data_IF_207922042511
#
_entry.id   IF_207922042511
#
_cell.length_a   1.000
_cell.length_b   1.000
_cell.length_c   1.000
_cell.angle_alpha   90.00
_cell.angle_beta   90.00
_cell.angle_gamma   90.00
#
_symmetry.space_group_name_H-M   'P 1'
#
loop_
_entity.id
_entity.type
_entity.pdbx_description
1 polymer ?
#
# COMPACT_ATOMS: atom_id res chain seq x y z
N UNK A 1 -7.38 21.24 6.48
CA UNK A 1 -6.88 22.58 5.25
C UNK A 1 -8.15 22.94 4.44
N UNK A 2 -8.04 24.26 4.27
CA UNK A 2 -9.17 24.87 3.18
C UNK A 2 -8.71 24.39 1.63
N UNK A 3 -9.52 24.74 0.70
CA UNK A 3 -9.49 24.37 -0.81
C UNK A 3 -8.12 25.37 -1.36
N UNK A 4 -8.53 26.51 -0.52
CA UNK A 4 -7.64 27.72 -1.14
C UNK A 4 -6.57 27.59 -0.87
N UNK A 5 -5.85 26.51 0.31
CA UNK A 5 -4.38 26.78 0.67
C UNK A 5 -3.83 25.31 -0.21
N UNK A 6 -4.69 23.98 -0.26
CA UNK A 6 -4.29 22.95 -1.52
C UNK A 6 -3.39 23.81 -2.87
N UNK A 7 -4.66 24.52 -3.39
CA UNK A 7 -4.30 25.30 -4.52
C UNK A 7 -2.94 25.92 -4.41
N UNK A 8 -3.12 26.88 -3.39
CA UNK A 8 -1.45 27.36 -3.03
C UNK A 8 -0.22 26.62 -2.64
N UNK A 9 -0.79 25.07 -2.18
CA UNK A 9 0.80 24.67 -2.88
C UNK A 9 0.81 23.83 -3.76
N UNK A 10 0.04 23.65 -4.29
CA UNK A 10 0.12 23.14 -5.83
C UNK A 10 1.11 23.94 -6.72
N UNK A 11 0.79 25.49 -6.41
CA UNK A 11 1.16 26.19 -7.63
C UNK A 11 2.98 26.70 -6.68
N UNK A 12 3.08 26.36 -5.45
CA UNK A 12 4.07 26.36 -4.76
C UNK A 12 5.13 25.64 -5.28
N UNK A 13 4.20 23.98 -5.64
CA UNK A 13 5.36 22.89 -5.85
C UNK A 13 6.26 23.01 -7.54
N UNK A 14 4.54 23.32 -7.97
CA UNK A 14 4.92 23.65 -9.36
C UNK A 14 5.85 24.53 -9.96
N UNK A 15 6.08 25.82 -9.36
CA UNK A 15 7.18 26.84 -9.17
C UNK A 15 8.44 26.26 -9.45
N UNK A 16 8.23 25.64 -8.03
CA UNK A 16 9.71 24.86 -7.09
C UNK A 16 10.04 23.77 -8.65
N UNK A 17 9.27 22.74 -8.98
CA UNK A 17 9.85 21.97 -10.38
C UNK A 17 10.15 22.86 -11.20
N UNK A 18 9.73 23.99 -11.60
CA UNK A 18 10.04 24.89 -13.00
C UNK A 18 11.97 25.28 -12.35
N UNK A 19 11.83 25.14 -11.24
CA UNK A 19 13.49 26.15 -11.43
C UNK A 19 14.71 24.77 -11.53
N UNK A 20 14.28 23.51 -11.69
CA UNK A 20 14.71 22.69 -12.35
C UNK A 20 15.94 21.89 -11.38
N UNK A 21 15.60 22.15 -10.28
CA UNK A 21 16.13 21.78 -8.70
C UNK A 21 16.19 20.52 -8.86
N UNK A 22 14.68 20.14 -9.43
CA UNK A 22 15.11 18.48 -8.84
C UNK A 22 15.72 17.44 -10.08
N UNK A 23 15.72 17.79 -11.02
CA UNK A 23 16.07 17.23 -12.18
C UNK A 23 17.90 16.79 -12.04
N UNK A 24 18.30 17.59 -10.62
CA UNK A 24 19.71 17.61 -10.71
C UNK A 24 20.35 15.86 -9.56
N UNK A 25 20.83 15.44 -10.14
CA UNK A 25 20.75 13.80 -9.47
C UNK A 25 20.95 14.24 -8.05
N UNK A 26 22.17 14.83 -7.77
CA UNK A 26 22.84 15.13 -6.35
C UNK A 26 21.52 15.94 -5.67
N UNK A 27 20.50 16.40 -6.04
CA UNK A 27 19.50 16.54 -4.97
C UNK A 27 18.69 15.46 -4.80
N UNK A 28 18.48 14.71 -5.46
CA UNK A 28 17.50 13.60 -5.35
C UNK A 28 18.14 12.77 -4.39
N UNK A 29 19.42 12.37 -4.48
CA UNK A 29 20.02 11.51 -3.54
C UNK A 29 20.05 12.19 -2.53
N UNK A 30 20.29 13.12 -1.93
CA UNK A 30 20.37 14.31 -1.05
C UNK A 30 18.86 13.69 0.13
N UNK A 31 18.06 14.18 -0.72
CA UNK A 31 16.80 14.17 -0.86
C UNK A 31 15.69 12.62 -0.14
N UNK A 32 16.81 11.40 -0.63
CA UNK A 32 16.18 10.51 0.06
C UNK A 32 17.12 9.51 0.84
N UNK A 33 18.37 10.53 0.42
CA UNK A 33 19.02 10.01 2.18
C UNK A 33 18.47 11.11 3.19
N UNK A 34 18.22 12.34 3.63
CA UNK A 34 17.41 13.04 4.73
C UNK A 34 16.24 11.97 4.76
N UNK A 35 15.65 11.44 3.99
CA UNK A 35 14.44 10.79 4.45
C UNK A 35 14.42 9.58 4.43
N UNK A 36 15.63 8.96 4.59
CA UNK A 36 16.44 7.19 5.12
C UNK A 36 16.46 7.52 6.23
N UNK A 37 17.85 8.61 6.72
CA UNK A 37 18.14 8.85 8.27
C UNK A 37 17.01 9.24 9.11
N UNK A 38 15.73 10.60 8.49
CA UNK A 38 14.27 10.85 9.30
C UNK A 38 13.80 9.51 9.62
N UNK A 39 13.66 8.02 8.99
CA UNK A 39 12.89 7.03 8.87
C UNK A 39 13.54 6.64 10.37
N UNK A 40 14.72 6.08 9.78
CA UNK A 40 15.59 5.34 11.11
C UNK A 40 15.47 6.30 12.26
N UNK A 41 15.71 7.34 12.12
CA UNK A 41 15.40 7.93 13.67
C UNK A 41 13.85 7.90 14.01
N UNK A 42 13.24 7.80 13.65
CA UNK A 42 11.63 7.84 13.80
C UNK A 42 11.07 6.23 14.15
N UNK A 43 11.71 5.49 14.11
CA UNK A 43 11.34 4.12 14.14
C UNK A 43 10.56 3.54 15.18
N UNK A 44 10.90 3.92 16.36
CA UNK A 44 9.94 3.61 17.31
C UNK A 44 8.32 4.54 17.14
N UNK A 45 8.44 5.59 17.19
CA UNK A 45 7.21 6.22 16.97
C UNK A 45 6.06 5.69 15.94
N UNK A 46 7.43 5.07 14.23
CA UNK A 46 6.61 4.86 13.41
C UNK A 46 5.84 3.25 14.06
N UNK A 47 6.51 2.43 14.90
CA UNK A 47 6.09 1.45 15.13
C UNK A 47 4.85 1.64 16.38
N UNK A 48 4.72 2.37 16.67
CA UNK A 48 3.68 2.90 18.00
C UNK A 48 2.45 3.57 16.73
N UNK A 49 2.87 3.90 16.43
CA UNK A 49 1.90 4.70 15.39
C UNK A 49 0.99 3.84 14.55
N UNK A 50 1.55 2.45 13.82
CA UNK A 50 1.18 1.72 13.47
C UNK A 50 0.30 0.38 14.35
N UNK A 51 0.53 0.52 15.87
CA UNK A 51 -0.07 -0.30 16.79
C UNK A 51 -0.68 0.07 16.98
N UNK A 52 -1.57 1.25 16.86
CA UNK A 52 -2.21 2.70 17.44
C UNK A 52 -3.59 2.08 16.28
N UNK A 53 -3.04 2.29 15.09
CA UNK A 53 -4.11 2.27 14.28
C UNK A 53 -4.69 0.90 13.62
N UNK A 54 -3.84 -0.37 13.59
CA UNK A 54 -3.57 -1.50 12.76
C UNK A 54 -3.76 -2.81 14.20
N UNK A 55 -3.14 -2.31 14.98
CA UNK A 55 -2.35 -3.47 15.99
C UNK A 55 -1.26 -4.29 15.70
N UNK A 56 -0.57 -3.77 14.74
CA UNK A 56 0.88 -4.56 13.82
C UNK A 56 1.70 -4.66 15.39
N UNK A 57 2.27 -5.77 15.74
CA UNK A 57 3.55 -5.89 16.51
C UNK A 57 5.07 -4.43 15.43
N UNK A 58 5.95 -4.80 16.82
CA UNK A 58 6.69 -3.95 15.75
C UNK A 58 7.78 -5.09 14.92
N UNK A 59 7.41 -6.19 15.09
CA UNK A 59 8.05 -7.00 14.20
C UNK A 59 7.39 -6.76 12.80
N UNK A 60 5.97 -7.10 12.66
CA UNK A 60 5.03 -6.96 11.39
C UNK A 60 5.44 -5.54 10.81
N UNK A 61 5.21 -4.37 11.56
CA UNK A 61 5.83 -2.89 11.53
C UNK A 61 6.52 -3.00 10.44
N UNK A 62 8.15 -3.64 10.75
CA UNK A 62 9.18 -3.73 10.23
C UNK A 62 9.37 -4.52 8.96
N UNK A 63 8.57 -5.68 9.23
CA UNK A 63 8.83 -6.52 8.07
C UNK A 63 7.99 -5.96 6.51
N UNK A 64 6.78 -5.47 7.11
CA UNK A 64 5.71 -5.44 6.09
C UNK A 64 5.80 -3.62 5.78
N UNK A 65 6.18 -2.90 6.20
CA UNK A 65 6.49 -1.15 6.51
C UNK A 65 7.76 -0.71 6.20
N UNK A 66 8.09 -0.44 7.93
CA UNK A 66 9.14 0.08 7.45
C UNK A 66 11.08 -0.18 6.98
N UNK A 67 10.68 -1.27 6.83
CA UNK A 67 12.19 -1.96 6.28
C UNK A 67 11.86 -2.51 4.58
N UNK A 68 10.73 -2.53 4.27
CA UNK A 68 10.70 -2.40 3.00
C UNK A 68 10.66 -0.70 2.19
N UNK A 69 10.63 0.09 3.34
CA UNK A 69 10.61 1.53 2.45
C UNK A 69 11.90 1.90 2.65
N UNK A 70 12.66 1.13 3.73
CA UNK A 70 14.34 1.73 3.88
C UNK A 70 15.49 0.81 3.04
N UNK A 71 14.73 -0.16 2.73
CA UNK A 71 15.03 -1.43 1.32
C UNK A 71 15.21 -0.68 0.23
N UNK A 72 13.85 0.15 -0.26
CA UNK A 72 13.30 0.61 -1.20
C UNK A 72 14.27 2.39 -1.76
N UNK A 73 14.38 2.44 -0.68
CA UNK A 73 15.58 4.30 -0.92
C UNK A 73 17.01 3.24 -1.20
N UNK A 74 16.94 2.28 -0.65
CA UNK A 74 18.54 1.83 -0.65
C UNK A 74 18.80 1.14 -2.52
N UNK A 75 17.73 0.65 -2.67
CA UNK A 75 17.64 0.38 -4.45
C UNK A 75 17.83 1.24 -5.10
N UNK A 76 16.81 2.62 -4.66
CA UNK A 76 17.28 3.38 -5.51
C UNK A 76 18.45 4.57 -5.73
N UNK A 77 18.61 4.57 -4.80
CA UNK A 77 20.02 5.40 -4.26
C UNK A 77 21.49 4.49 -4.97
N UNK A 78 21.08 3.55 -5.28
CA UNK A 78 22.20 2.68 -6.20
C UNK A 78 21.76 2.46 -7.37
N UNK A 79 20.41 2.59 -8.06
CA UNK A 79 20.24 2.38 -9.38
C UNK A 79 19.37 3.57 -10.14
N UNK A 80 18.88 4.56 -9.26
CA UNK A 80 18.44 6.10 -9.98
C UNK A 80 19.01 6.92 -10.95
N UNK A 81 21.07 6.23 -10.59
CA UNK A 81 21.86 7.15 -11.95
C UNK A 81 21.58 6.31 -13.08
N UNK A 82 21.56 4.89 -13.04
CA UNK A 82 21.51 3.98 -14.16
C UNK A 82 20.02 3.99 -15.04
N UNK A 83 19.22 4.66 -14.14
CA UNK A 83 17.47 4.87 -14.74
C UNK A 83 17.56 6.05 -15.40
N UNK A 84 17.72 7.08 -14.87
CA UNK A 84 18.23 8.62 -15.39
C UNK A 84 18.87 8.50 -16.80
N UNK A 85 19.74 7.58 -17.05
CA UNK A 85 20.61 7.78 -18.48
C UNK A 85 19.65 7.89 -19.66
N UNK A 86 20.36 8.55 -20.65
CA UNK A 86 19.79 8.00 -22.10
C UNK A 86 19.93 7.37 -22.72
N UNK A 87 18.76 6.67 -23.17
CA UNK A 87 19.48 5.27 -23.67
C UNK A 87 19.03 5.25 -25.07
N UNK A 88 20.08 5.19 -26.05
CA UNK A 88 20.67 5.26 -27.16
C UNK A 88 19.69 3.78 -28.08
N UNK A 89 18.83 5.03 -29.09
CA UNK A 89 18.39 3.87 -30.07
C UNK A 89 18.30 4.04 -31.89
N UNK A 90 18.38 3.34 -32.73
CA UNK A 90 18.21 3.15 -34.03
C UNK A 90 17.89 4.79 -34.68
N UNK A 91 18.82 5.26 -35.01
CA UNK A 91 18.18 6.25 -36.05
C UNK A 91 18.13 5.75 -37.56
N UNK A 92 17.28 6.13 -37.82
CA UNK A 92 16.80 5.94 -39.38
C UNK A 92 17.64 6.26 -40.39
N UNK A 93 18.10 5.93 -41.19
CA UNK A 93 19.45 6.44 -42.38
C UNK A 93 19.12 7.61 -42.88
N UNK A 94 17.95 8.06 -43.32
CA UNK A 94 17.48 9.21 -43.78
C UNK A 94 17.66 10.42 -42.81
N UNK A 95 17.78 10.47 -41.87
CA UNK A 95 18.40 11.14 -40.58
C UNK A 95 19.98 10.71 -40.50
N UNK A 96 21.09 10.33 -41.06
CA UNK A 96 22.21 10.35 -41.10
C UNK A 96 22.77 11.04 -40.77
N UNK A 97 23.96 11.06 -40.10
CA UNK A 97 24.94 12.04 -39.60
C UNK A 97 23.90 12.73 -38.31
N UNK A 98 22.89 11.86 -37.37
CA UNK A 98 22.19 12.40 -36.53
C UNK A 98 22.34 11.07 -35.31
N UNK A 99 22.12 11.39 -33.89
CA UNK A 99 21.56 10.57 -33.09
C UNK A 99 20.83 10.31 -32.19
N UNK A 100 19.97 9.32 -31.87
CA UNK A 100 18.28 9.27 -31.29
C UNK A 100 18.34 8.35 -30.65
N UNK A 101 18.06 9.37 -29.24
CA UNK A 101 18.24 8.23 -27.78
C UNK A 101 16.79 8.24 -27.43
N UNK A 102 16.14 8.39 -26.19
CA UNK A 102 15.28 8.27 -25.01
C UNK A 102 15.80 9.02 -23.93
N UNK A 103 15.33 10.27 -23.39
CA UNK A 103 15.84 10.67 -22.45
C UNK A 103 14.29 11.01 -21.14
N UNK A 104 14.93 9.90 -19.91
CA UNK A 104 14.07 10.11 -19.00
C UNK A 104 13.70 11.49 -18.24
N UNK A 105 12.55 11.90 -18.38
CA UNK A 105 12.16 13.01 -17.74
C UNK A 105 11.19 12.95 -16.52
N UNK A 106 10.94 13.48 -15.37
CA UNK A 106 9.99 13.40 -14.28
C UNK A 106 8.73 14.49 -15.00
N UNK A 107 7.75 13.64 -14.35
CA UNK A 107 6.41 14.68 -15.11
C UNK A 107 6.21 15.54 -14.42
N UNK A 108 6.41 16.39 -12.98
CA UNK A 108 5.73 17.14 -12.57
C UNK A 108 5.76 17.42 -11.13
N UNK A 109 4.59 18.22 -10.79
CA UNK A 109 3.77 17.69 -9.61
C UNK A 109 2.71 16.46 -9.37
N UNK A 110 3.42 15.46 -8.83
CA UNK A 110 2.53 14.29 -8.59
C UNK A 110 1.91 14.48 -7.13
N UNK A 111 0.65 13.63 -7.19
CA UNK A 111 -0.41 13.46 -6.17
C UNK A 111 -0.27 11.80 -5.75
N UNK A 112 0.27 11.82 -4.53
CA UNK A 112 -0.01 10.28 -4.09
C UNK A 112 -0.93 9.76 -2.97
N UNK A 113 -2.20 9.13 -3.42
CA UNK A 113 -3.18 9.04 -2.37
C UNK A 113 -2.87 7.42 -2.37
N UNK A 114 -2.94 7.09 -0.67
CA UNK A 114 -2.84 5.92 -0.16
C UNK A 114 -3.50 5.21 0.29
N UNK A 115 -3.65 4.21 0.89
CA UNK A 115 -4.56 3.61 1.67
C UNK A 115 -4.59 3.44 3.08
N UNK A 116 -5.15 3.05 3.51
CA UNK A 116 -5.03 2.67 5.42
C UNK A 116 -4.05 0.98 5.85
N UNK A 117 -4.55 0.37 4.58
CA UNK A 117 -3.62 -1.52 5.48
C UNK A 117 -1.91 -1.58 5.45
N UNK A 118 -1.41 -0.63 4.53
CA UNK A 118 -0.16 -0.48 5.12
C UNK A 118 0.99 0.89 4.69
N UNK A 119 -0.08 1.63 5.81
CA UNK A 119 -0.03 3.09 5.46
C UNK A 119 1.15 3.59 5.33
N UNK A 120 2.15 3.25 6.03
CA UNK A 120 3.45 3.78 6.03
C UNK A 120 4.25 3.12 4.39
N UNK A 121 3.94 2.07 4.36
CA UNK A 121 4.54 1.36 3.31
C UNK A 121 4.32 2.21 1.21
N UNK A 122 2.38 2.17 1.65
CA UNK A 122 2.42 2.21 0.33
C UNK A 122 1.90 4.10 0.12
N UNK A 123 2.71 4.46 1.27
CA UNK A 123 2.36 5.88 1.13
C UNK A 123 3.87 6.67 0.50
N UNK A 124 4.74 5.82 1.40
CA UNK A 124 6.12 6.37 1.29
C UNK A 124 7.15 5.73 0.19
N UNK A 125 7.00 4.27 -0.46
CA UNK A 125 7.36 3.62 -1.50
C UNK A 125 6.75 4.29 -2.81
N UNK A 126 6.01 4.80 -3.00
CA UNK A 126 5.87 5.79 -4.39
C UNK A 126 6.65 7.07 -4.37
N UNK A 127 6.43 7.74 -3.02
CA UNK A 127 7.37 8.80 -2.44
C UNK A 127 8.53 8.86 -2.76
N UNK A 128 9.31 7.58 -2.53
CA UNK A 128 10.54 7.06 -3.10
C UNK A 128 10.77 7.33 -4.35
N UNK A 129 10.09 6.84 -5.08
CA UNK A 129 10.33 6.54 -6.44
C UNK A 129 9.77 7.87 -7.57
N UNK A 130 8.93 8.62 -6.73
CA UNK A 130 8.67 9.82 -7.48
C UNK A 130 9.84 10.91 -7.14
N UNK A 131 10.47 10.63 -6.11
CA UNK A 131 11.21 12.06 -5.70
C UNK A 131 12.78 11.23 -6.57
N UNK A 132 13.05 9.94 -6.74
CA UNK A 132 13.97 9.43 -7.27
C UNK A 132 13.89 9.96 -8.87
N UNK A 133 13.05 9.56 -9.31
CA UNK A 133 12.48 10.17 -10.68
C UNK A 133 12.58 11.78 -11.32
N UNK A 134 12.57 12.31 -10.02
CA UNK A 134 13.11 13.98 -9.75
C UNK A 134 11.57 14.72 -10.13
N UNK A 135 10.43 14.31 -9.03
CA UNK A 135 9.22 14.67 -9.49
C UNK A 135 9.20 15.68 -7.92
N UNK A 136 7.75 16.56 -8.09
CA UNK A 136 7.44 16.92 -6.43
C UNK A 136 6.17 16.26 -6.16
N UNK A 137 6.20 15.94 -4.99
CA UNK A 137 4.83 15.28 -4.18
C UNK A 137 4.07 16.07 -3.40
N UNK A 138 2.63 16.04 -3.63
CA UNK A 138 1.69 15.92 -2.60
C UNK A 138 1.27 14.73 -2.39
N UNK A 139 0.97 14.34 -0.79
CA UNK A 139 1.02 12.96 -0.33
C UNK A 139 -0.49 13.20 0.22
N UNK A 140 -1.24 12.36 -0.04
CA UNK A 140 -2.63 12.24 0.65
C UNK A 140 -3.00 11.09 1.38
N UNK A 141 -2.36 10.49 2.77
CA UNK A 141 -2.64 9.28 3.22
C UNK A 141 -4.33 9.01 3.39
N UNK A 142 -4.16 8.05 4.18
CA UNK A 142 -5.81 7.67 4.60
C UNK A 142 -6.09 8.38 5.72
N UNK A 143 -7.36 8.62 5.96
CA UNK A 143 -7.80 9.51 7.26
C UNK A 143 -8.15 8.18 8.22
N UNK A 144 -8.15 6.98 7.47
CA UNK A 144 -8.81 5.51 8.23
C UNK A 144 -7.42 5.51 9.55
N UNK A 145 -6.10 5.89 8.83
CA UNK A 145 -4.79 5.04 9.69
C UNK A 145 -4.31 6.95 10.15
N UNK A 146 -4.97 7.39 11.56
CA UNK A 146 -4.29 8.93 11.41
C UNK A 146 -3.29 9.17 12.46
N UNK A 147 -3.01 7.94 13.12
CA UNK A 147 -1.66 8.20 13.89
C UNK A 147 -0.53 7.82 12.91
N UNK A 148 -0.37 7.02 12.33
CA UNK A 148 0.65 6.52 10.75
C UNK A 148 0.63 7.78 10.18
N UNK A 149 -0.50 8.57 9.56
CA UNK A 149 0.08 9.89 8.70
C UNK A 149 0.41 10.66 9.40
N UNK A 150 -0.13 11.06 10.86
CA UNK A 150 0.53 12.27 11.89
C UNK A 150 2.16 12.00 11.61
N UNK A 151 2.78 10.93 11.97
CA UNK A 151 4.29 10.56 12.07
C UNK A 151 4.84 10.48 10.83
N UNK A 152 4.14 10.47 9.56
CA UNK A 152 4.23 10.32 8.45
C UNK A 152 4.82 12.19 7.93
N UNK A 153 3.96 12.48 8.13
CA UNK A 153 4.15 14.51 7.80
C UNK A 153 5.19 14.93 8.81
N UNK A 154 5.38 14.93 10.05
CA UNK A 154 6.59 15.17 11.09
C UNK A 154 7.91 14.43 10.17
N UNK A 155 7.86 13.53 9.77
CA UNK A 155 9.01 13.19 9.39
C UNK A 155 9.71 13.83 7.37
N UNK A 156 8.28 13.25 6.94
CA UNK A 156 8.31 14.44 5.95
C UNK A 156 8.55 15.97 5.69
N UNK A 157 7.90 16.92 7.31
CA UNK A 157 8.43 18.12 7.31
C UNK A 157 9.91 18.40 7.75
N UNK A 158 10.24 17.56 8.59
CA UNK A 158 11.23 17.97 9.44
C UNK A 158 12.50 18.06 8.10
N UNK A 159 12.76 17.20 7.16
CA UNK A 159 13.80 16.36 6.11
C UNK A 159 13.44 17.42 4.87
N UNK A 160 12.89 17.59 4.14
CA UNK A 160 12.08 18.11 3.42
C UNK A 160 11.28 19.38 3.06
N UNK A 161 11.41 20.56 2.45
CA UNK A 161 10.85 21.37 2.65
C UNK A 161 9.57 21.39 1.60
N UNK A 162 8.60 22.40 2.33
CA UNK A 162 6.65 21.74 1.46
C UNK A 162 6.69 22.19 0.38
N UNK A 163 8.01 22.84 -0.09
CA UNK A 163 7.44 23.25 -1.75
C UNK A 163 7.76 22.53 -2.50
N UNK A 164 8.58 20.81 -1.92
CA UNK A 164 8.95 19.65 -2.84
C UNK A 164 8.25 18.61 -1.92
N UNK A 165 7.71 18.09 -1.20
CA UNK A 165 7.07 17.39 -0.21
C UNK A 165 6.28 18.05 0.13
N UNK A 166 4.75 17.59 0.75
CA UNK A 166 3.90 18.18 1.51
C UNK A 166 3.15 16.87 1.98
N UNK A 167 2.72 16.28 2.86
CA UNK A 167 1.67 15.67 3.21
C UNK A 167 0.23 16.47 3.96
N UNK A 168 -0.65 16.05 3.10
CA UNK A 168 -2.61 16.45 3.47
C UNK A 168 -2.65 15.75 4.17
N UNK A 169 -3.01 16.08 5.34
CA UNK A 169 -3.53 14.72 6.29
C UNK A 169 -4.91 15.60 6.02
N UNK A 170 -6.29 14.61 6.33
CA UNK A 170 -7.76 14.80 6.20
C UNK A 170 -8.51 13.71 5.26
N UNK A 171 -10.03 13.90 5.13
CA UNK A 171 -10.78 12.95 4.57
C UNK A 171 -11.40 13.05 3.28
N UNK A 172 -12.39 12.84 3.06
CA UNK A 172 -13.55 12.60 1.82
C UNK A 172 -13.36 14.57 1.28
N UNK A 173 -13.28 15.44 2.24
CA UNK A 173 -13.35 16.69 1.90
C UNK A 173 -12.00 16.99 1.06
N UNK A 174 -10.99 17.17 1.20
CA UNK A 174 -9.24 17.12 1.42
C UNK A 174 -9.40 16.27 0.38
N UNK A 175 -9.41 15.00 -0.14
CA UNK A 175 -9.53 14.48 -1.51
C UNK A 175 -10.34 14.83 -2.73
N UNK A 176 -11.46 15.27 -2.24
CA UNK A 176 -12.34 15.92 -3.54
C UNK A 176 -11.85 17.55 -3.60
N UNK A 177 -10.93 18.26 -2.83
CA UNK A 177 -10.33 19.31 -3.26
C UNK A 177 -8.95 18.84 -3.78
N UNK A 178 -8.03 18.07 -3.50
CA UNK A 178 -6.97 17.82 -4.27
C UNK A 178 -7.18 17.16 -5.75
N UNK A 179 -8.23 16.37 -5.92
CA UNK A 179 -8.57 15.83 -7.13
C UNK A 179 -9.20 16.86 -8.49
N UNK A 180 -9.69 18.32 -7.10
CA UNK A 180 -10.06 19.34 -8.69
C UNK A 180 -8.61 20.29 -9.00
N UNK A 181 -7.86 19.71 -8.78
CA UNK A 181 -6.43 20.50 -9.08
C UNK A 181 -5.85 19.69 -10.00
N UNK A 182 -4.95 20.31 -10.64
CA UNK A 182 -4.07 19.68 -11.79
C UNK A 182 -2.85 19.44 -11.45
N UNK A 183 -2.78 18.21 -11.65
CA UNK A 183 -1.31 17.24 -10.96
C UNK A 183 -0.61 16.84 -12.45
N UNK A 184 0.36 16.25 -12.72
CA UNK A 184 1.12 16.30 -13.66
C UNK A 184 1.11 14.63 -13.56
N UNK A 185 0.87 13.61 -12.64
CA UNK A 185 0.81 12.35 -12.78
C UNK A 185 0.24 12.40 -11.27
N UNK A 186 -1.06 11.30 -10.87
CA UNK A 186 -1.44 10.60 -9.90
C UNK A 186 -1.24 9.23 -9.54
N UNK A 187 -0.48 9.01 -8.74
CA UNK A 187 -0.38 7.82 -7.66
C UNK A 187 -1.45 7.39 -6.86
N UNK A 188 -2.63 6.31 -7.29
CA UNK A 188 -3.66 5.70 -6.47
C UNK A 188 -3.68 4.41 -6.12
N UNK A 189 -3.55 3.95 -5.14
CA UNK A 189 -3.91 2.89 -4.23
C UNK A 189 -5.01 2.81 -3.26
N UNK A 190 -6.14 1.89 -3.52
CA UNK A 190 -7.18 1.78 -2.47
C UNK A 190 -8.41 1.07 -3.46
N UNK A 191 -9.66 1.42 -3.30
CA UNK A 191 -11.04 1.03 -3.86
C UNK A 191 -10.98 1.19 -5.17
N UNK A 192 -11.65 -0.05 -5.96
CA UNK A 192 -11.72 0.03 -7.56
C UNK A 192 -13.42 1.33 -7.62
N UNK A 193 -14.18 1.61 -6.44
CA UNK A 193 -14.70 2.67 -7.01
C UNK A 193 -14.14 3.80 -7.03
N UNK A 194 -13.33 4.32 -5.97
CA UNK A 194 -12.43 5.70 -5.25
C UNK A 194 -11.25 5.35 -6.72
N UNK A 195 -10.82 4.66 -7.08
CA UNK A 195 -9.93 4.69 -8.13
C UNK A 195 -10.79 4.99 -9.43
N UNK A 196 -12.49 4.85 -9.97
CA UNK A 196 -12.84 5.44 -11.12
C UNK A 196 -12.49 6.89 -10.69
N UNK A 197 -13.58 7.18 -9.60
CA UNK A 197 -13.41 8.71 -9.31
C UNK A 197 -11.75 9.31 -10.04
N UNK A 198 -10.83 9.03 -9.01
CA UNK A 198 -9.33 9.68 -9.43
C UNK A 198 -9.60 9.64 -11.34
N UNK A 199 -9.48 8.64 -11.66
CA UNK A 199 -9.71 8.52 -13.42
C UNK A 199 -10.40 9.76 -13.72
N UNK A 200 -11.73 9.65 -13.63
CA UNK A 200 -12.75 10.58 -14.32
C UNK A 200 -12.29 12.00 -13.56
N UNK A 201 -11.81 12.34 -12.63
CA UNK A 201 -11.05 13.52 -12.47
C UNK A 201 -9.79 14.06 -13.00
N UNK A 202 -8.33 12.60 -13.32
CA UNK A 202 -7.19 13.22 -14.17
C UNK A 202 -7.87 13.44 -15.59
N UNK A 203 -8.96 12.53 -15.98
CA UNK A 203 -9.40 13.06 -17.18
C UNK A 203 -9.50 14.58 -17.71
N UNK A 204 -9.60 15.05 -17.01
CA UNK A 204 -10.08 16.61 -17.31
C UNK A 204 -9.43 17.08 -17.70
N UNK A 205 -7.83 16.79 -17.30
CA UNK A 205 -6.78 17.66 -16.88
C UNK A 205 -5.64 16.44 -17.83
N UNK A 206 -6.19 15.48 -18.59
CA UNK A 206 -5.23 14.93 -19.16
C UNK A 206 -4.05 14.12 -18.32
N UNK A 207 -4.43 14.19 -17.24
CA UNK A 207 -3.10 13.33 -16.03
C UNK A 207 -3.05 12.22 -16.25
N UNK A 208 -1.96 11.19 -16.61
CA UNK A 208 -1.97 10.11 -16.36
C UNK A 208 -2.02 9.93 -15.07
N UNK A 209 -2.57 8.28 -15.01
CA UNK A 209 -2.87 8.02 -13.18
C UNK A 209 -2.16 6.65 -12.94
N UNK A 210 -1.35 6.08 -12.08
CA UNK A 210 -1.03 4.49 -11.76
C UNK A 210 -2.34 4.57 -10.77
N UNK A 211 -3.18 3.28 -11.10
CA UNK A 211 -4.36 3.09 -9.96
C UNK A 211 -3.66 1.24 -9.35
N UNK A 212 -3.40 1.36 -8.20
CA UNK A 212 -3.45 -0.04 -7.32
C UNK A 212 -4.59 -0.15 -7.01
N UNK A 213 -5.58 -1.31 -7.04
CA UNK A 213 -6.68 -2.03 -6.87
C UNK A 213 -6.40 -2.99 -5.79
N UNK A 214 -7.95 -3.16 -4.37
CA UNK A 214 -8.14 -5.23 -4.67
C UNK A 214 -8.26 -5.58 -6.09
N UNK A 215 -8.59 -6.83 -5.43
CA UNK A 215 -8.64 -7.86 -6.08
C UNK A 215 -8.90 -9.71 -5.28
N UNK A 216 -9.74 -10.18 -6.02
CA UNK A 216 -10.08 -11.36 -5.82
C UNK A 216 -9.01 -12.55 -6.07
N UNK A 217 -8.04 -12.63 -5.61
CA UNK A 217 -6.64 -13.36 -5.45
C UNK A 217 -7.12 -14.94 -5.39
N UNK A 218 -6.83 -15.93 -6.52
CA UNK A 218 -7.38 -17.53 -6.29
C UNK A 218 -5.72 -17.87 -5.74
N UNK A 219 -5.71 -19.12 -4.61
CA UNK A 219 -4.60 -19.67 -4.25
C UNK A 219 -4.83 -21.14 -4.92
N UNK A 220 -4.29 -21.61 -5.90
CA UNK A 220 -5.06 -23.18 -6.60
C UNK A 220 -3.82 -23.89 -6.09
N UNK A 221 -4.29 -24.99 -5.52
CA UNK A 221 -4.06 -26.34 -4.74
C UNK A 221 -3.94 -27.75 -5.27
N UNK A 222 -3.69 -28.38 -6.38
CA UNK A 222 -3.46 -29.46 -7.41
C UNK A 222 -2.68 -30.44 -6.18
N UNK A 223 -3.14 -31.79 -6.69
CA UNK A 223 -3.04 -32.90 -5.96
C UNK A 223 -1.28 -33.13 -5.69
N UNK A 224 -0.53 -32.74 -6.65
CA UNK A 224 1.16 -32.69 -6.70
C UNK A 224 1.39 -31.80 -5.58
N UNK A 225 1.14 -30.56 -4.99
CA UNK A 225 1.39 -29.87 -4.24
C UNK A 225 1.70 -30.32 -2.75
N UNK A 226 2.60 -30.41 -2.16
CA UNK A 226 3.42 -29.90 -0.66
C UNK A 226 2.22 -30.12 0.27
N UNK A 227 1.50 -30.13 0.79
CA UNK A 227 -0.06 -29.77 1.34
C UNK A 227 1.01 -28.80 2.91
N UNK A 228 1.94 -29.75 3.70
CA UNK A 228 2.37 -28.83 4.11
C UNK A 228 2.86 -27.44 4.45
N UNK A 229 3.42 -27.42 3.25
CA UNK A 229 4.31 -26.21 2.95
C UNK A 229 3.34 -24.93 2.34
N UNK A 230 2.51 -25.74 1.47
CA UNK A 230 1.23 -24.48 1.27
C UNK A 230 0.38 -24.47 2.51
N UNK A 231 -0.07 -25.03 2.85
CA UNK A 231 -0.83 -24.93 4.61
C UNK A 231 0.22 -23.95 4.95
N UNK A 232 0.76 -23.24 5.24
CA UNK A 232 1.84 -22.53 5.63
C UNK A 232 1.96 -21.39 5.40
N UNK A 233 2.35 -21.66 4.18
CA UNK A 233 2.45 -20.20 2.89
C UNK A 233 0.95 -19.24 2.92
N UNK A 234 -0.39 -20.40 3.02
CA UNK A 234 -1.75 -19.60 3.18
C UNK A 234 -1.82 -18.97 4.03
N UNK A 235 -1.66 -19.68 5.05
CA UNK A 235 -1.93 -19.30 6.64
C UNK A 235 -0.92 -17.66 6.73
N UNK A 236 -0.11 -17.99 6.40
CA UNK A 236 1.10 -16.98 6.74
C UNK A 236 0.17 -15.28 5.66
N UNK A 237 0.37 -15.79 4.76
CA UNK A 237 -0.10 -14.76 3.40
C UNK A 237 -1.45 -14.61 3.56
N UNK A 238 -2.65 -15.02 3.90
CA UNK A 238 -3.66 -14.74 4.65
C UNK A 238 -3.80 -14.38 5.84
N UNK A 239 -3.43 -14.32 7.06
CA UNK A 239 -3.33 -13.43 8.34
C UNK A 239 -2.69 -12.56 8.54
N UNK A 240 -1.30 -12.44 7.86
CA UNK A 240 -0.61 -11.11 7.79
C UNK A 240 -2.04 -9.56 7.45
N UNK A 241 -1.14 -9.08 8.77
CA UNK A 241 -2.07 -7.59 8.90
C UNK A 241 -3.76 -8.02 8.73
N UNK A 242 -4.05 -9.23 9.35
CA UNK A 242 -5.14 -9.71 9.58
C UNK A 242 -6.05 -10.05 8.49
N UNK A 243 -5.33 -10.09 7.37
CA UNK A 243 -6.13 -10.56 5.89
C UNK A 243 -6.27 -8.91 5.31
N UNK A 244 -6.13 -7.84 5.62
CA UNK A 244 -6.33 -6.80 5.25
C UNK A 244 -4.87 -6.15 4.29
N UNK A 245 -5.32 -7.39 3.40
CA UNK A 245 -3.81 -7.25 2.12
C UNK A 245 -4.37 -7.55 0.49
N UNK A 246 -3.94 -6.42 -0.02
CA UNK A 246 -4.60 -6.96 -1.49
C UNK A 246 -4.54 -8.08 -2.10
N UNK A 247 -2.96 -8.42 -1.90
CA UNK A 247 -2.43 -9.59 -2.77
C UNK A 247 -2.86 -10.94 -1.47
N UNK A 248 -3.19 -11.13 -0.50
CA UNK A 248 -3.05 -11.62 0.42
C UNK A 248 -4.51 -13.26 -0.41
N UNK A 249 -4.16 -14.59 -0.50
CA UNK A 249 -4.90 -15.50 -0.76
C UNK A 249 -6.33 -15.46 -0.43
N UNK A 250 -7.40 -15.22 -1.34
CA UNK A 250 -8.55 -14.70 -0.85
C UNK A 250 -9.27 -15.81 -0.71
N UNK A 251 -8.96 -16.71 -1.62
CA UNK A 251 -9.81 -17.84 -1.59
C UNK A 251 -8.97 -18.93 -1.93
N UNK A 252 -8.97 -20.27 -1.75
CA UNK A 252 -8.41 -21.42 -1.82
C UNK A 252 -9.69 -22.53 -2.65
N UNK A 253 -8.79 -22.68 -4.07
CA UNK A 253 -9.32 -23.56 -4.70
C UNK A 253 -8.76 -24.78 -4.98
N UNK A 254 -9.26 -25.65 -4.43
CA UNK A 254 -8.23 -27.27 -4.31
C UNK A 254 -8.54 -28.21 -4.79
N UNK A 255 -7.85 -29.40 -5.24
CA UNK A 255 -8.10 -30.68 -5.62
C UNK A 255 -9.03 -31.28 -4.64
N UNK A 256 -10.19 -31.94 -4.80
CA UNK A 256 -10.92 -32.93 -3.76
C UNK A 256 -10.05 -34.00 -3.38
N UNK A 257 -9.28 -34.20 -3.71
CA UNK A 257 -8.78 -35.32 -3.00
C UNK A 257 -7.55 -34.94 -2.01
N UNK A 258 -7.26 -33.37 -1.93
CA UNK A 258 -6.27 -32.85 -0.75
C UNK A 258 -6.45 -32.06 -0.07
N UNK A 259 -8.33 -31.89 0.22
CA UNK A 259 -8.92 -30.66 0.49
C UNK A 259 -9.10 -31.15 2.55
N UNK A 260 -9.37 -32.12 2.47
CA UNK A 260 -9.31 -32.55 3.85
C UNK A 260 -8.16 -32.32 4.81
N UNK A 261 -6.89 -32.87 3.74
CA UNK A 261 -5.72 -32.59 4.63
C UNK A 261 -5.07 -31.57 4.68
N UNK A 262 -5.27 -30.59 3.33
CA UNK A 262 -5.03 -29.23 3.93
C UNK A 262 -5.69 -28.39 4.53
N UNK A 263 -7.28 -28.82 4.93
CA UNK A 263 -7.65 -27.68 5.88
C UNK A 263 -6.89 -27.79 7.42
N UNK A 264 -6.85 -29.43 7.64
CA UNK A 264 -6.65 -30.56 8.48
C UNK A 264 -4.94 -29.08 9.22
N UNK A 265 -4.32 -29.31 7.95
CA UNK A 265 -3.02 -28.95 7.57
C UNK A 265 -3.22 -27.26 8.11
N UNK A 266 -3.76 -26.70 7.70
CA UNK A 266 -4.22 -25.12 7.61
C UNK A 266 -4.89 -25.01 9.35
N UNK A 267 -5.22 -25.74 9.70
CA UNK A 267 -5.85 -25.45 11.69
C UNK A 267 -4.27 -25.22 12.01
N UNK A 268 -3.79 -26.66 12.02
CA UNK A 268 -2.31 -26.50 12.94
C UNK A 268 -1.51 -25.63 12.64
N UNK A 269 -1.24 -25.12 11.15
CA UNK A 269 -0.63 -23.79 11.12
C UNK A 269 -1.04 -22.44 12.07
N UNK A 270 -2.48 -22.66 11.58
CA UNK A 270 -2.98 -21.30 12.40
C UNK A 270 -2.47 -21.38 14.18
N UNK A 271 -3.01 -22.53 14.68
CA UNK A 271 -2.21 -22.72 15.79
C UNK A 271 -0.90 -22.18 16.59
N UNK A 272 0.20 -22.55 15.35
CA UNK A 272 1.26 -22.49 15.73
C UNK A 272 1.72 -21.09 15.22
N UNK A 273 1.35 -20.36 14.62
CA UNK A 273 1.49 -18.75 14.26
C UNK A 273 0.95 -18.27 15.35
N UNK A 274 -0.56 -18.42 15.63
CA UNK A 274 -1.09 -17.50 16.47
C UNK A 274 -1.38 -18.01 18.09
N UNK A 275 -1.20 -19.74 18.55
CA UNK A 275 -1.70 -19.88 19.37
C UNK A 275 -3.15 -20.55 19.44
N UNK A 276 -3.37 -20.86 20.57
CA UNK A 276 -4.47 -21.79 20.98
C UNK A 276 -5.74 -20.96 20.99
N UNK A 277 -5.21 -19.60 21.24
CA UNK A 277 -6.28 -18.38 21.45
C UNK A 277 -5.26 -17.05 20.79
N UNK A 278 -5.79 -16.89 19.41
CA UNK A 278 -5.32 -16.00 18.27
C UNK A 278 -5.66 -14.53 18.98
N UNK A 279 -6.73 -14.07 19.35
CA UNK A 279 -7.45 -12.78 19.56
C UNK A 279 -6.49 -12.65 21.31
N UNK A 280 -6.27 -13.62 21.98
CA UNK A 280 -5.38 -13.09 23.10
C UNK A 280 -3.94 -12.98 22.77
N UNK A 281 -3.45 -13.81 21.63
CA UNK A 281 -2.54 -13.20 21.24
C UNK A 281 -2.39 -11.56 20.87
N UNK A 282 -0.81 -10.86 21.14
CA UNK A 282 -0.79 -9.90 21.78
C UNK A 282 0.20 -8.88 20.64
N UNK A 283 0.50 -9.72 19.12
CA UNK A 283 0.89 -9.83 18.37
C UNK A 283 0.20 -9.95 17.11
N UNK A 284 -1.07 -10.02 17.62
CA UNK A 284 -2.43 -10.44 16.30
C UNK A 284 -2.86 -8.74 16.38
N UNK A 285 -3.13 -8.39 15.01
CA UNK A 285 -3.68 -7.31 14.91
C UNK A 285 -5.22 -7.19 14.97
N UNK A 286 -5.49 -6.03 14.42
CA UNK A 286 -7.25 -5.35 14.13
C UNK A 286 -7.67 -5.46 12.79
N UNK A 287 -9.20 -5.32 12.72
CA UNK A 287 -9.94 -4.65 11.78
C UNK A 287 -9.15 -2.83 11.81
N UNK A 288 -9.34 -2.42 10.79
CA UNK A 288 -9.19 -0.75 10.89
C UNK A 288 -10.29 0.10 11.63
N UNK A 289 -11.38 -0.36 11.23
CA UNK A 289 -12.68 0.41 12.13
C UNK A 289 -13.60 -0.44 11.78
N UNK A 290 -14.62 -0.27 12.97
CA UNK A 290 -16.24 -0.58 13.08
C UNK A 290 -16.63 -1.00 11.80
N UNK A 291 -16.75 -0.13 10.71
CA UNK A 291 -17.78 -0.23 9.67
C UNK A 291 -17.01 -1.74 8.67
N UNK A 292 -15.56 -1.90 8.77
CA UNK A 292 -14.89 -3.01 7.66
C UNK A 292 -15.18 -4.15 9.05
N UNK A 293 -15.18 -3.78 10.12
CA UNK A 293 -15.26 -5.26 11.04
C UNK A 293 -16.76 -5.81 11.02
N UNK A 294 -17.42 -4.76 11.25
CA UNK A 294 -19.12 -5.40 10.71
C UNK A 294 -19.50 -5.86 9.22
N UNK A 295 -18.86 -5.18 8.23
CA UNK A 295 -18.56 -5.99 6.89
C UNK A 295 -18.01 -7.37 7.08
N UNK A 296 -17.20 -7.62 7.52
CA UNK A 296 -16.61 -9.06 7.51
C UNK A 296 -17.31 -9.78 8.48
N UNK A 297 -17.68 -9.62 10.00
CA UNK A 297 -18.78 -10.77 10.16
C UNK A 297 -20.10 -10.85 9.59
N UNK A 298 -20.79 -10.15 8.75
CA UNK A 298 -21.38 -9.93 7.90
C UNK A 298 -21.01 -11.52 6.62
N UNK A 299 -20.06 -11.14 6.58
CA UNK A 299 -19.07 -12.51 5.03
C UNK A 299 -19.51 -13.82 5.90
N UNK A 300 -18.73 -13.99 7.20
CA UNK A 300 -18.96 -15.86 7.66
C UNK A 300 -20.63 -15.82 8.08
N UNK A 301 -20.42 -17.11 6.92
CA UNK A 301 -21.68 -17.66 7.53
C UNK A 301 -21.23 -19.40 8.28
N UNK A 302 -21.73 -19.35 9.79
CA UNK A 302 -21.28 -19.59 10.74
C UNK A 302 -21.81 -21.69 10.26
N UNK A 303 -22.30 -22.11 9.52
CA UNK A 303 -22.69 -23.24 9.31
C UNK A 303 -21.34 -23.45 8.38
N UNK A 304 -20.32 -22.98 7.78
CA UNK A 304 -19.67 -22.99 6.98
C UNK A 304 -18.46 -23.05 7.39
N UNK A 305 -18.12 -22.63 8.75
CA UNK A 305 -16.78 -22.27 9.58
C UNK A 305 -16.44 -23.68 9.87
N UNK A 306 -14.91 -24.04 9.89
CA UNK A 306 -14.82 -25.23 10.25
C UNK A 306 -13.57 -24.93 11.08
N UNK A 307 -13.18 -23.81 11.09
CA UNK A 307 -12.25 -23.04 12.53
C UNK A 307 -12.21 -20.97 12.37
N UNK A 308 -11.94 -20.73 13.43
CA UNK A 308 -12.37 -19.49 13.66
C UNK A 308 -13.38 -19.17 14.05
N UNK A 309 -13.76 -18.01 13.52
CA UNK A 309 -15.30 -17.41 13.84
C UNK A 309 -15.67 -16.50 15.04
N UNK A 310 -14.55 -16.47 15.52
CA UNK A 310 -14.32 -15.92 16.95
C UNK A 310 -14.24 -14.38 16.77
N UNK A 311 -14.81 -13.78 17.79
CA UNK A 311 -14.56 -11.94 17.23
C UNK A 311 -14.85 -11.23 18.48
N UNK A 312 -13.95 -10.20 18.87
CA UNK A 312 -14.03 -9.05 20.07
C UNK A 312 -14.06 -8.08 19.22
N UNK A 313 -15.70 -7.69 19.37
CA UNK A 313 -16.20 -5.85 18.91
C UNK A 313 -15.64 -4.94 19.75
N UNK A 314 -15.19 -5.08 20.63
CA UNK A 314 -14.83 -4.26 21.15
C UNK A 314 -12.94 -3.61 20.76
N UNK A 315 -12.16 -4.78 20.44
CA UNK A 315 -11.23 -4.75 20.26
C UNK A 315 -10.65 -4.55 18.60
N UNK A 316 -11.91 -4.66 18.13
CA UNK A 316 -12.35 -5.04 16.71
C UNK A 316 -11.18 -6.44 16.14
N UNK A 317 -11.36 -7.42 16.11
CA UNK A 317 -10.34 -8.30 16.67
C UNK A 317 -11.86 -9.70 15.52
N UNK A 318 -11.07 -10.18 14.81
CA UNK A 318 -11.57 -11.81 14.53
C UNK A 318 -10.31 -12.32 13.74
N UNK A 319 -10.99 -13.73 14.92
CA UNK A 319 -9.77 -14.68 14.57
C UNK A 319 -9.72 -14.78 13.40
N UNK A 320 -8.74 -16.09 13.14
CA UNK A 320 -8.27 -16.82 11.80
C UNK A 320 -9.17 -17.27 11.42
N UNK A 321 -10.04 -17.13 10.37
CA UNK A 321 -11.49 -18.18 9.99
C UNK A 321 -11.13 -18.93 8.89
N UNK A 322 -11.88 -20.29 9.12
CA UNK A 322 -11.89 -21.03 7.44
C UNK A 322 -13.00 -21.67 7.34
N UNK A 323 -13.70 -21.30 6.00
CA UNK A 323 -14.70 -21.76 5.89
C UNK A 323 -14.50 -22.49 4.72
N UNK A 324 -15.07 -23.92 4.48
CA UNK A 324 -15.31 -25.04 3.71
C UNK A 324 -17.33 -25.09 3.18
N UNK A 325 -16.87 -25.70 1.90
CA UNK A 325 -18.16 -25.77 1.58
C UNK A 325 -18.48 -24.74 0.41
N UNK A 326 -17.99 -23.56 0.17
CA UNK A 326 -17.84 -22.33 -0.24
C UNK A 326 -18.22 -22.68 -1.61
N UNK A 327 -19.51 -21.56 -2.35
CA UNK A 327 -19.41 -21.96 -3.39
C UNK A 327 -19.51 -20.28 -4.14
N UNK A 328 -19.39 -20.14 -5.59
CA UNK A 328 -19.49 -18.48 -6.19
C UNK A 328 -20.68 -18.00 -5.84
N UNK A 329 -21.88 -18.38 -5.19
CA UNK A 329 -23.30 -17.58 -4.82
C UNK A 329 -22.90 -17.05 -3.61
N UNK A 330 -22.24 -17.35 -2.77
CA UNK A 330 -21.91 -17.45 -1.15
C UNK A 330 -21.36 -16.08 -0.78
N UNK A 331 -22.20 -15.17 -0.32
CA UNK A 331 -21.44 -13.10 -0.03
C UNK A 331 -19.98 -13.24 0.31
N UNK A 332 -19.24 -14.41 0.93
CA UNK A 332 -17.89 -14.11 1.10
C UNK A 332 -17.00 -14.47 -0.76
N UNK A 333 -17.79 -14.49 -1.62
CA UNK A 333 -17.05 -15.21 -2.57
C UNK A 333 -17.36 -13.87 -3.67
N UNK A 334 -18.05 -12.75 -3.47
CA UNK A 334 -18.98 -11.55 -4.35
C UNK A 334 -17.98 -10.35 -4.40
N UNK A 335 -16.77 -10.27 -3.22
CA UNK A 335 -16.15 -8.97 -3.43
C UNK A 335 -14.97 -9.89 -2.87
N UNK A 336 -13.78 -8.61 -2.58
CA UNK A 336 -12.50 -9.13 -1.51
C UNK A 336 -13.02 -8.96 -0.78
N UNK A 337 -12.16 -10.20 -0.19
CA UNK A 337 -12.66 -10.22 1.67
C UNK A 337 -12.25 -9.19 2.35
N UNK A 338 -10.68 -9.18 1.94
CA UNK A 338 -9.99 -7.94 3.34
C UNK A 338 -9.91 -8.31 4.59
N UNK A 339 -9.91 -9.02 4.76
CA UNK A 339 -10.19 -9.42 6.41
C UNK A 339 -9.31 -11.36 6.49
N UNK A 340 -9.57 -11.38 7.82
CA UNK A 340 -8.96 -12.64 8.68
C UNK A 340 -10.15 -14.16 7.87
#
# INVERSE_FOLDING_TARGET
>A
MEQREIRKLVNRQRRFFYTGKTQHMAFREMALRRLQISIMAHEDEINRALRLDLGKSASEAYMCETGMVLAEISYMLKHMRQFGKDQTVRTPLAQFASRSFRKPSPYGVTLIMSPWNYPFLLTMEPLVDALAAGNTAIVKPSAYSPFTSEIMAKIISECLPQKYVVVVNGGRKENQWLLKEKFDYIFFTGSQAVGKEVMAHAAKHLTPVTLELGGKSPCIVDETANIKLAARRIVFGKYLNCGQTCVAPDYVYCAASVKDALVDEMKKQIRKQFGDDPLANADYGRIVNEKHFRRLIGLIDPTKVVAGGECDSTLLQIAPTIMDQVTFEDAVMQEEIFGP
#
